data_IF_293479876763
#
_entry.id   IF_293479876763
#
_cell.length_a   1.000
_cell.length_b   1.000
_cell.length_c   1.000
_cell.angle_alpha   90.00
_cell.angle_beta   90.00
_cell.angle_gamma   90.00
#
_symmetry.space_group_name_H-M   'P 1'
#
loop_
_entity.id
_entity.type
_entity.pdbx_description
1 polymer ?
#
# COMPACT_ATOMS: atom_id res chain seq x y z
N UNK A 1 2.42 -25.46 -38.94
CA UNK A 1 3.17 -25.34 -38.28
C UNK A 1 2.86 -24.21 -37.21
N UNK A 2 2.20 -24.29 -36.17
CA UNK A 2 1.15 -23.56 -35.68
C UNK A 2 2.31 -23.65 -34.39
N UNK A 3 2.19 -21.94 -33.88
CA UNK A 3 2.83 -21.24 -33.29
C UNK A 3 2.38 -20.12 -32.61
N UNK A 4 0.64 -19.49 -32.52
CA UNK A 4 0.16 -19.00 -31.67
C UNK A 4 -0.32 -19.29 -30.06
N UNK A 5 0.83 -19.03 -29.40
CA UNK A 5 1.16 -18.78 -27.93
C UNK A 5 0.82 -17.59 -27.88
N UNK A 6 -0.75 -17.28 -27.93
CA UNK A 6 -1.36 -15.91 -27.24
C UNK A 6 -1.01 -16.40 -25.46
N UNK A 7 0.04 -15.61 -25.17
CA UNK A 7 0.09 -15.33 -23.54
C UNK A 7 -1.58 -14.34 -23.61
N UNK A 8 -2.43 -14.67 -23.48
CA UNK A 8 -3.63 -13.92 -23.45
C UNK A 8 -3.55 -13.28 -21.55
N UNK A 9 -3.12 -11.89 -21.55
CA UNK A 9 -2.59 -11.08 -20.20
C UNK A 9 -3.28 -10.85 -19.70
N UNK A 10 -3.96 -11.75 -18.63
CA UNK A 10 -4.64 -12.09 -17.70
C UNK A 10 -4.87 -10.18 -17.01
N UNK A 11 -5.43 -9.61 -17.30
CA UNK A 11 -5.60 -7.90 -17.02
C UNK A 11 -5.52 -8.77 -15.14
N UNK A 12 -4.61 -8.24 -14.82
CA UNK A 12 -4.76 -8.51 -13.00
C UNK A 12 -5.44 -6.85 -12.15
N UNK A 13 -6.93 -7.83 -11.60
CA UNK A 13 -7.32 -5.86 -11.40
C UNK A 13 -6.33 -6.28 -9.69
N UNK A 14 -5.95 -5.48 -9.65
CA UNK A 14 -5.52 -4.87 -8.71
C UNK A 14 -6.30 -3.67 -7.52
N UNK A 15 -6.15 -4.28 -6.33
CA UNK A 15 -6.80 -3.92 -5.32
C UNK A 15 -6.25 -2.17 -4.97
N UNK A 16 -6.54 -1.37 -5.45
CA UNK A 16 -5.68 0.04 -4.47
C UNK A 16 -6.21 0.91 -2.91
N UNK A 17 -5.18 0.88 -2.43
CA UNK A 17 -5.13 1.34 -0.94
C UNK A 17 -4.56 2.40 -0.75
N UNK A 18 -4.81 3.58 -0.06
CA UNK A 18 -3.94 4.60 0.42
C UNK A 18 -4.02 5.71 -1.23
N UNK A 19 -4.78 5.51 -2.22
CA UNK A 19 -4.88 6.56 -2.92
C UNK A 19 -6.24 7.96 -2.61
N UNK A 20 -5.61 9.06 -2.63
CA UNK A 20 -6.50 10.18 -2.45
C UNK A 20 -7.46 10.60 -3.86
N UNK A 21 -8.19 11.62 -3.35
CA UNK A 21 -8.87 12.80 -4.34
C UNK A 21 -7.13 13.79 -4.79
N UNK A 22 -7.11 14.09 -6.30
CA UNK A 22 -6.71 14.87 -6.35
C UNK A 22 -7.79 15.27 -7.90
N UNK A 23 -6.88 16.56 -8.30
CA UNK A 23 -7.06 16.77 -9.50
C UNK A 23 -7.47 16.40 -10.85
N UNK A 24 -6.34 14.89 -10.99
CA UNK A 24 -6.31 14.29 -11.93
C UNK A 24 -7.46 12.84 -11.63
N UNK A 25 -7.53 12.65 -10.56
CA UNK A 25 -8.53 11.55 -9.74
C UNK A 25 -9.43 11.69 -8.81
N UNK A 26 -10.15 12.72 -9.50
CA UNK A 26 -11.44 13.45 -8.63
C UNK A 26 -12.42 12.26 -8.20
N UNK A 27 -12.59 11.07 -9.09
CA UNK A 27 -13.44 10.35 -8.05
C UNK A 27 -12.60 9.45 -7.03
N UNK A 28 -11.78 9.37 -6.68
CA UNK A 28 -11.23 9.16 -5.44
C UNK A 28 -11.54 9.82 -3.92
N UNK A 29 -11.75 8.83 -2.72
CA UNK A 29 -11.93 9.43 -1.53
C UNK A 29 -11.04 10.61 -1.03
N UNK A 30 -11.36 11.97 -0.40
CA UNK A 30 -10.64 11.87 0.54
C UNK A 30 -10.44 11.50 1.78
N UNK A 31 -8.89 11.95 2.14
CA UNK A 31 -8.46 10.65 3.14
C UNK A 31 -9.21 11.37 4.98
N UNK A 32 -9.78 10.50 5.60
CA UNK A 32 -10.56 10.45 7.12
C UNK A 32 -10.15 10.15 7.93
N UNK A 33 -9.63 10.97 9.25
CA UNK A 33 -9.22 10.56 10.67
C UNK A 33 -10.29 10.07 10.60
N UNK A 34 -9.96 8.77 11.35
CA UNK A 34 -10.28 7.77 12.25
C UNK A 34 -10.90 7.91 14.04
N UNK A 35 -12.22 8.04 14.46
CA UNK A 35 -12.07 8.25 15.77
C UNK A 35 -12.41 6.54 16.19
N UNK A 36 -12.10 5.75 15.68
CA UNK A 36 -12.29 4.46 16.49
C UNK A 36 -10.76 4.45 17.18
N UNK A 37 -11.55 3.99 18.57
CA UNK A 37 -10.43 3.95 19.36
C UNK A 37 -10.09 2.25 19.24
N UNK A 38 -10.76 1.12 18.75
CA UNK A 38 -9.99 -0.20 18.39
C UNK A 38 -8.69 0.18 17.56
N UNK A 39 -8.81 1.24 16.03
CA UNK A 39 -7.90 1.43 15.21
C UNK A 39 -6.75 1.93 16.35
N UNK A 40 -7.18 2.52 16.97
CA UNK A 40 -5.49 3.84 17.87
C UNK A 40 -4.74 2.64 18.74
N UNK A 41 -5.75 1.89 19.14
CA UNK A 41 -4.71 0.49 19.98
C UNK A 41 -3.91 -0.30 18.94
N UNK A 42 -4.35 -0.55 18.21
CA UNK A 42 -3.91 -1.43 17.17
C UNK A 42 -2.87 -0.53 16.07
N UNK A 43 -2.75 0.66 15.77
CA UNK A 43 -2.46 1.28 14.43
C UNK A 43 -0.59 1.47 14.83
N UNK A 44 0.25 1.40 16.04
CA UNK A 44 1.50 1.05 15.82
C UNK A 44 1.76 -0.40 15.65
N UNK A 45 1.38 -1.01 15.99
CA UNK A 45 1.24 -2.69 15.56
C UNK A 45 1.61 -2.99 14.07
N UNK A 46 0.08 -2.83 13.16
CA UNK A 46 -0.26 -2.36 11.88
C UNK A 46 0.98 -1.46 11.16
N UNK A 47 1.27 -0.10 11.34
CA UNK A 47 2.57 0.14 11.03
C UNK A 47 3.69 -0.67 10.90
N UNK A 48 4.30 -1.16 11.50
CA UNK A 48 5.58 -2.00 11.80
C UNK A 48 5.37 -3.04 11.00
N UNK A 49 4.24 -3.77 11.01
CA UNK A 49 3.80 -4.35 9.64
C UNK A 49 3.97 -4.39 8.52
N UNK A 50 3.61 -3.32 8.11
CA UNK A 50 3.44 -2.63 6.61
C UNK A 50 5.02 -1.99 6.43
N UNK A 51 5.75 -1.57 7.43
CA UNK A 51 6.73 -1.40 7.20
C UNK A 51 8.07 -2.56 6.82
N UNK A 52 7.36 -3.57 7.75
CA UNK A 52 8.26 -4.89 7.34
C UNK A 52 7.95 -5.35 5.87
N UNK A 53 6.66 -5.39 5.39
CA UNK A 53 6.14 -5.87 4.25
C UNK A 53 7.20 -4.99 2.93
N UNK A 54 7.16 -3.59 3.25
CA UNK A 54 7.96 -2.52 2.30
C UNK A 54 9.04 -2.49 2.66
N UNK A 55 9.72 -2.98 3.37
CA UNK A 55 11.52 -3.40 3.58
C UNK A 55 11.99 -4.60 2.97
N UNK A 56 10.90 -5.83 2.70
CA UNK A 56 11.25 -7.05 1.92
C UNK A 56 10.80 -6.85 0.86
N UNK A 57 9.34 -5.92 0.11
CA UNK A 57 9.59 -5.32 -1.36
C UNK A 57 11.17 -4.92 -1.76
N UNK A 58 11.59 -4.04 -1.14
CA UNK A 58 12.46 -3.01 -1.28
C UNK A 58 14.17 -4.18 -1.77
N UNK A 59 13.91 -4.65 -0.61
CA UNK A 59 15.03 -6.27 -0.45
C UNK A 59 15.05 -7.02 -1.35
N UNK A 60 13.61 -7.55 -2.29
CA UNK A 60 14.07 -8.84 -3.10
C UNK A 60 12.94 -8.37 -4.07
N UNK A 61 13.53 -8.09 -5.39
CA UNK A 61 12.97 -8.35 -6.50
C UNK A 61 12.56 -9.25 -7.16
N UNK A 62 12.13 -10.36 -6.22
CA UNK A 62 10.76 -11.29 -6.84
C UNK A 62 9.37 -11.56 -5.58
N UNK A 63 9.26 -10.73 -4.51
CA UNK A 63 8.76 -10.65 -3.92
C UNK A 63 7.25 -9.63 -4.22
N UNK A 64 7.25 -8.93 -4.36
CA UNK A 64 6.95 -7.35 -5.23
C UNK A 64 7.49 -6.64 -5.91
N UNK A 65 6.71 -5.27 -6.53
CA UNK A 65 7.31 -4.34 -7.33
C UNK A 65 7.35 -3.26 -6.68
N UNK A 66 8.47 -2.48 -6.96
CA UNK A 66 8.41 -0.80 -6.75
C UNK A 66 8.13 0.02 -7.78
N UNK A 67 7.19 0.58 -7.80
CA UNK A 67 7.37 1.74 -9.70
C UNK A 67 7.44 3.42 -8.48
N UNK A 68 8.57 3.69 -9.33
CA UNK A 68 8.83 4.88 -8.96
C UNK A 68 8.50 5.72 -9.94
N UNK A 69 8.53 6.90 -9.78
CA UNK A 69 7.92 8.29 -10.74
C UNK A 69 8.53 9.59 -9.74
N UNK A 70 8.55 10.60 -11.72
CA UNK A 70 9.19 11.52 -11.63
C UNK A 70 8.45 12.83 -10.62
N UNK A 71 8.53 13.40 -9.60
CA UNK A 71 7.94 13.81 -8.82
C UNK A 71 7.60 13.65 -7.60
N UNK A 72 7.41 14.43 -6.24
CA UNK A 72 6.99 13.40 -4.97
C UNK A 72 5.60 14.29 -4.99
N UNK A 73 4.31 13.26 -4.46
CA UNK A 73 2.82 13.56 -4.02
C UNK A 73 3.11 14.48 -2.84
N UNK A 74 1.91 15.20 -2.08
CA UNK A 74 1.89 16.17 -1.24
C UNK A 74 0.86 15.33 -0.41
N UNK A 75 1.16 15.39 0.98
CA UNK A 75 0.08 15.15 1.47
C UNK A 75 -1.26 15.67 1.73
N UNK A 76 -2.75 15.53 1.84
CA UNK A 76 -3.83 16.31 0.82
C UNK A 76 -3.76 17.10 2.43
N UNK A 77 -3.77 16.66 3.41
CA UNK A 77 -4.16 17.17 5.05
C UNK A 77 -2.74 18.46 5.52
N UNK A 78 -1.60 17.66 5.84
CA UNK A 78 -0.46 18.43 6.02
C UNK A 78 -0.05 19.49 4.63
N UNK A 79 0.16 19.08 3.49
CA UNK A 79 0.81 19.09 2.25
C UNK A 79 2.01 19.24 2.69
N UNK A 80 2.93 17.85 3.36
CA UNK A 80 4.28 17.59 3.42
C UNK A 80 4.24 16.76 2.15
N UNK A 81 5.78 16.91 1.72
CA UNK A 81 6.48 15.32 0.87
C UNK A 81 6.00 14.14 1.09
N UNK A 82 5.17 13.13 0.89
CA UNK A 82 4.87 12.53 1.46
C UNK A 82 5.50 10.89 0.65
N UNK A 83 6.30 11.11 -0.64
CA UNK A 83 7.07 10.17 -1.60
C UNK A 83 6.41 10.46 -2.90
N UNK A 84 7.05 9.22 -3.82
CA UNK A 84 7.35 9.55 -5.12
C UNK A 84 7.22 7.75 -5.85
N UNK A 85 6.94 6.87 -4.64
CA UNK A 85 6.80 5.12 -5.36
C UNK A 85 5.71 4.92 -4.78
N UNK A 86 5.25 4.25 -5.41
CA UNK A 86 4.60 2.37 -4.90
C UNK A 86 5.15 1.73 -5.57
N UNK A 87 4.47 0.95 -4.02
CA UNK A 87 4.62 -0.56 -3.69
C UNK A 87 3.30 -1.63 -4.32
N UNK A 88 3.92 -2.63 -5.09
CA UNK A 88 2.88 -3.23 -5.79
C UNK A 88 3.22 -4.83 -4.73
N UNK A 89 2.26 -5.68 -4.39
CA UNK A 89 2.63 -6.98 -3.81
C UNK A 89 1.37 -7.74 -3.40
N UNK A 90 1.29 -9.01 -4.58
CA UNK A 90 -0.02 -9.75 -4.75
C UNK A 90 -1.00 -9.20 -5.71
N UNK A 91 -2.01 -8.71 -4.80
CA UNK A 91 -2.67 -8.10 -5.80
C UNK A 91 -3.18 -6.43 -5.08
N UNK A 92 -2.53 -6.30 -4.34
CA UNK A 92 -2.53 -4.49 -3.42
C UNK A 92 -1.78 -3.91 -4.23
N UNK A 93 -1.57 -2.41 -4.80
CA UNK A 93 -1.00 -1.46 -4.73
C UNK A 93 -1.20 -0.36 -3.81
N UNK A 94 -0.64 0.17 -3.10
CA UNK A 94 -0.43 1.46 -2.11
C UNK A 94 0.51 1.81 -2.39
N UNK A 95 0.65 3.99 -2.42
CA UNK A 95 1.63 4.07 -2.39
C UNK A 95 2.81 4.86 -0.91
N UNK A 96 4.16 4.99 -1.62
CA UNK A 96 4.71 5.06 -0.20
C UNK A 96 4.20 6.05 0.68
N UNK A 97 3.56 6.91 0.51
CA UNK A 97 2.96 8.09 1.25
C UNK A 97 1.79 7.34 2.19
N UNK A 98 1.43 6.28 1.75
CA UNK A 98 0.41 5.77 2.49
C UNK A 98 0.33 5.96 4.47
N UNK A 99 2.19 5.25 4.64
CA UNK A 99 2.50 4.96 5.74
C UNK A 99 2.24 6.80 6.73
N UNK A 100 2.03 7.75 6.03
CA UNK A 100 2.34 8.87 6.83
C UNK A 100 1.12 9.65 6.75
N UNK A 101 0.14 8.99 6.02
CA UNK A 101 -1.68 9.29 6.59
C UNK A 101 -1.92 8.39 8.03
N UNK A 102 -1.38 7.27 8.28
CA UNK A 102 -1.48 6.12 9.05
C UNK A 102 -1.06 6.99 9.95
N UNK A 103 0.18 7.41 10.23
CA UNK A 103 1.32 7.56 11.42
C UNK A 103 0.71 8.95 11.92
N UNK A 104 0.30 9.92 11.30
CA UNK A 104 0.24 11.55 11.66
C UNK A 104 -1.22 11.57 11.22
N UNK A 105 -2.06 11.31 10.72
CA UNK A 105 -3.18 12.15 10.36
C UNK A 105 -4.54 10.51 11.34
N UNK A 106 -3.72 9.55 11.72
CA UNK A 106 -4.63 8.31 12.17
C UNK A 106 -5.81 7.75 11.53
N UNK A 107 -5.33 8.02 9.62
CA UNK A 107 -6.24 7.46 9.01
C UNK A 107 -6.61 5.61 8.94
N UNK A 108 -7.50 5.39 9.30
CA UNK A 108 -7.88 3.60 9.24
C UNK A 108 -8.09 3.05 8.08
N UNK A 109 -6.95 2.26 7.70
CA UNK A 109 -6.86 1.53 5.88
C UNK A 109 -8.17 0.78 5.97
N UNK A 110 -8.27 0.36 4.83
CA UNK A 110 -10.02 -0.91 5.23
C UNK A 110 -9.58 -1.90 5.68
N UNK A 111 -10.36 -2.59 6.39
CA UNK A 111 -10.37 -3.84 7.16
C UNK A 111 -9.54 -5.27 5.92
N UNK A 112 -10.09 -5.01 4.86
CA UNK A 112 -9.28 -6.01 4.04
C UNK A 112 -7.70 -5.85 3.29
N UNK A 113 -7.70 -4.64 3.72
CA UNK A 113 -6.16 -4.38 3.98
C UNK A 113 -5.30 -4.66 4.75
N UNK A 114 -6.08 -3.91 6.08
CA UNK A 114 -5.70 -4.58 7.13
C UNK A 114 -5.52 -6.06 7.55
N UNK A 115 -6.44 -6.81 6.82
CA UNK A 115 -6.28 -8.50 7.47
C UNK A 115 -5.06 -9.51 6.41
N UNK A 116 -5.10 -8.27 5.38
CA UNK A 116 -4.12 -8.70 3.43
C UNK A 116 -2.64 -8.78 4.98
N UNK A 117 -2.05 -7.48 4.85
CA UNK A 117 -0.94 -7.04 5.92
C UNK A 117 -0.91 -8.12 6.81
N UNK A 118 -1.67 -8.49 8.17
CA UNK A 118 -1.57 -9.07 9.05
C UNK A 118 -1.49 -10.14 8.86
N UNK A 119 -1.84 -11.06 7.58
CA UNK A 119 -1.28 -12.39 7.44
C UNK A 119 -0.25 -12.78 6.27
N UNK A 120 0.16 -11.45 5.63
CA UNK A 120 1.66 -11.58 4.80
C UNK A 120 2.98 -11.50 5.74
N UNK A 121 3.06 -10.40 6.57
CA UNK A 121 3.49 -10.42 8.00
C UNK A 121 3.90 -11.45 8.42
N UNK A 122 2.89 -12.28 8.82
CA UNK A 122 3.01 -13.46 9.80
C UNK A 122 3.26 -14.78 8.76
N UNK A 123 3.60 -14.63 7.76
CA UNK A 123 4.43 -15.80 7.27
C UNK A 123 5.15 -15.61 6.95
N UNK A 124 5.78 -14.30 6.74
CA UNK A 124 7.12 -13.36 6.78
C UNK A 124 8.33 -14.07 8.00
N UNK A 125 7.90 -13.64 9.01
CA UNK A 125 8.22 -13.32 10.05
C UNK A 125 8.43 -15.65 10.45
N UNK A 126 7.21 -16.04 9.90
CA UNK A 126 7.64 -17.42 9.76
C UNK A 126 8.74 -18.11 8.88
N UNK A 127 9.00 -17.95 7.47
CA UNK A 127 10.09 -17.79 6.68
C UNK A 127 11.47 -17.72 7.53
N UNK A 128 11.48 -16.06 7.93
CA UNK A 128 12.97 -15.76 8.73
C UNK A 128 12.95 -16.70 10.29
N UNK A 129 12.23 -17.31 11.11
CA UNK A 129 12.31 -17.50 11.76
C UNK A 129 13.21 -19.16 12.12
#
# INVERSE_FOLDING_TARGET
>A
MDCDGEEKDRQMNYIKEGFWYGKKEPNLPFPKTSDDKKWMNKKIKFIRKLERIEDIIESSINIGKISSYKGFSKCRICKQKVGSREFEFKNWIWPEGFLHYIEKHNIKPTDDFIKFINHHSKIIDLLES
#
